data_IF_050089620214
#
_entry.id   IF_050089620214
#
_cell.length_a   1.000
_cell.length_b   1.000
_cell.length_c   1.000
_cell.angle_alpha   90.00
_cell.angle_beta   90.00
_cell.angle_gamma   90.00
#
_symmetry.space_group_name_H-M   'P 1'
#
loop_
_entity.id
_entity.type
_entity.pdbx_description
1 polymer ?
#
# COMPACT_ATOMS: atom_id res chain seq x y z
N UNK A 1 20.18 -21.58 10.88
CA UNK A 1 18.71 -21.95 10.82
C UNK A 1 18.09 -20.56 10.36
N UNK A 2 17.38 -20.24 9.02
CA UNK A 2 17.13 -19.18 8.53
C UNK A 2 15.93 -18.96 9.65
N UNK A 3 15.25 -17.90 10.33
CA UNK A 3 13.98 -17.92 10.75
C UNK A 3 13.02 -17.28 10.33
N UNK A 4 11.73 -18.16 10.21
CA UNK A 4 10.80 -18.46 9.38
C UNK A 4 10.40 -17.10 9.55
N UNK A 5 10.83 -16.11 9.00
CA UNK A 5 10.21 -14.44 8.77
C UNK A 5 8.43 -15.02 8.89
N UNK A 6 7.51 -14.71 9.40
CA UNK A 6 6.09 -14.43 9.67
C UNK A 6 5.94 -14.18 8.10
N UNK A 7 5.52 -14.61 6.78
CA UNK A 7 5.78 -13.85 5.39
C UNK A 7 4.59 -12.96 5.91
N UNK A 8 4.61 -11.84 6.11
CA UNK A 8 4.08 -10.77 5.61
C UNK A 8 3.09 -10.71 4.43
N UNK A 9 1.41 -10.93 4.44
CA UNK A 9 0.50 -11.13 3.31
C UNK A 9 0.76 -11.05 2.06
N UNK A 10 1.78 -9.65 1.73
CA UNK A 10 2.59 -9.03 0.20
C UNK A 10 3.73 -9.39 -0.02
N UNK A 11 4.54 -10.14 0.50
CA UNK A 11 5.83 -10.87 0.50
C UNK A 11 6.87 -9.72 0.54
N UNK A 12 7.47 -9.73 -1.03
CA UNK A 12 8.79 -8.51 -1.28
C UNK A 12 8.42 -7.46 -1.58
N UNK A 13 6.96 -7.34 -2.00
CA UNK A 13 5.97 -6.12 -2.48
C UNK A 13 5.50 -5.59 -1.25
N UNK A 14 5.26 -4.35 -2.10
CA UNK A 14 4.17 -3.28 -1.47
C UNK A 14 2.02 -3.19 -1.26
N UNK A 15 2.35 -4.59 -2.17
CA UNK A 15 0.57 -4.92 -2.22
C UNK A 15 0.38 -6.53 -2.99
N UNK A 16 -0.21 -7.04 -3.00
CA UNK A 16 -1.04 -8.25 -3.00
C UNK A 16 -2.50 -8.77 -3.32
N UNK A 17 -2.90 -9.18 -4.01
CA UNK A 17 -3.96 -9.47 -4.51
C UNK A 17 -4.97 -10.64 -3.31
N UNK A 18 -6.05 -10.22 -2.66
CA UNK A 18 -6.73 -11.29 -1.57
C UNK A 18 -8.11 -11.44 -2.31
N UNK A 19 -8.32 -12.55 -3.56
CA UNK A 19 -9.42 -12.32 -4.60
C UNK A 19 -9.52 -10.76 -5.04
N UNK A 20 -10.78 -10.62 -4.67
CA UNK A 20 -11.07 -9.16 -5.62
C UNK A 20 -10.52 -7.89 -4.40
N UNK A 21 -9.75 -8.40 -3.44
CA UNK A 21 -8.98 -7.00 -2.80
C UNK A 21 -7.73 -7.03 -3.23
N UNK A 22 -7.48 -5.87 -3.13
CA UNK A 22 -6.48 -5.48 -3.34
C UNK A 22 -5.66 -4.68 -1.82
N UNK A 23 -4.83 -5.56 -1.22
CA UNK A 23 -4.07 -5.37 0.05
C UNK A 23 -2.81 -4.55 -0.20
N UNK A 24 -2.72 -3.39 0.33
CA UNK A 24 -1.46 -2.29 0.04
C UNK A 24 -0.92 -1.88 1.48
N UNK A 25 0.45 -2.24 1.56
CA UNK A 25 1.29 -1.43 2.98
C UNK A 25 1.57 -0.10 2.28
N UNK A 26 1.57 1.22 3.04
CA UNK A 26 1.86 1.86 2.71
C UNK A 26 2.61 2.89 4.31
N UNK A 27 3.76 3.55 3.77
CA UNK A 27 4.38 4.40 4.74
C UNK A 27 4.00 5.74 4.07
N UNK A 28 2.85 6.32 5.32
CA UNK A 28 2.54 7.92 4.94
C UNK A 28 3.30 8.20 5.49
N UNK A 29 2.86 9.54 5.05
CA UNK A 29 3.67 11.05 5.01
C UNK A 29 3.23 12.24 5.37
N UNK A 30 2.56 12.49 6.48
CA UNK A 30 1.73 13.29 6.78
C UNK A 30 2.27 14.86 6.79
N UNK A 31 1.92 16.16 6.77
CA UNK A 31 2.49 17.54 6.62
C UNK A 31 2.72 17.65 5.64
N UNK A 32 2.53 17.03 4.40
CA UNK A 32 3.52 16.98 3.33
C UNK A 32 2.77 18.47 1.95
N UNK A 33 3.76 19.20 1.50
CA UNK A 33 3.05 20.04 0.81
C UNK A 33 1.96 19.35 -0.41
N UNK A 34 1.80 18.88 -0.76
CA UNK A 34 0.71 17.75 -1.23
C UNK A 34 0.46 16.62 -1.42
N UNK A 35 -0.74 16.41 -1.61
CA UNK A 35 -1.12 14.69 -1.51
C UNK A 35 -0.38 13.91 -2.70
N UNK A 36 0.02 12.80 -3.20
CA UNK A 36 0.59 12.58 -3.66
C UNK A 36 0.89 10.94 -3.82
N UNK A 37 0.78 9.77 -4.91
CA UNK A 37 1.45 8.46 -4.48
C UNK A 37 3.12 9.02 -4.99
N UNK A 38 3.81 8.54 -4.20
CA UNK A 38 4.95 8.25 -4.43
C UNK A 38 5.76 6.82 -4.63
N UNK A 39 6.94 6.81 -4.68
CA UNK A 39 7.90 5.35 -5.21
C UNK A 39 7.69 4.58 -4.14
N UNK A 40 7.74 3.49 -4.69
CA UNK A 40 7.74 2.22 -3.40
C UNK A 40 9.07 2.42 -2.56
N UNK A 41 9.31 1.57 -1.29
CA UNK A 41 10.80 1.85 -0.39
C UNK A 41 10.14 0.28 -0.02
N UNK A 42 11.23 -0.87 -0.24
CA UNK A 42 11.10 -1.65 0.17
C UNK A 42 9.75 -2.35 -0.39
N UNK A 43 9.15 -2.70 1.10
CA UNK A 43 7.70 -3.30 0.99
C UNK A 43 6.41 -2.39 1.58
N UNK A 44 6.93 -1.23 1.06
CA UNK A 44 5.67 -0.49 1.23
C UNK A 44 5.73 0.74 0.36
N UNK A 45 4.58 1.43 -0.04
CA UNK A 45 4.09 2.32 -0.95
C UNK A 45 4.29 3.92 -0.16
N UNK A 46 5.17 5.28 -1.06
CA UNK A 46 5.00 5.89 0.00
C UNK A 46 3.65 6.69 0.00
N UNK A 47 3.15 7.25 0.63
CA UNK A 47 1.60 8.18 0.47
C UNK A 47 1.91 9.14 1.02
N UNK A 48 2.06 10.50 0.67
CA UNK A 48 2.30 11.80 1.01
C UNK A 48 0.50 12.15 0.85
N UNK A 49 0.56 12.98 2.23
CA UNK A 49 -0.86 13.86 2.38
C UNK A 49 -0.50 15.05 2.85
N UNK A 50 -1.24 16.05 2.73
CA UNK A 50 -1.25 17.58 3.54
C UNK A 50 -1.97 17.79 4.89
N UNK A 51 -2.71 17.03 4.96
CA UNK A 51 -3.42 16.25 6.05
C UNK A 51 -2.47 16.51 7.33
N UNK A 52 -2.43 16.91 8.42
CA UNK A 52 -1.73 16.66 9.43
C UNK A 52 -1.70 15.41 10.52
N UNK A 53 -0.62 15.26 11.50
CA UNK A 53 -1.22 14.13 11.78
C UNK A 53 -2.30 13.95 13.02
N UNK A 54 -2.79 14.72 13.66
CA UNK A 54 -3.97 14.68 14.76
C UNK A 54 -5.34 14.18 14.61
N UNK A 55 -5.08 13.32 15.14
CA UNK A 55 -6.64 12.61 15.60
C UNK A 55 -7.38 11.90 14.63
N UNK A 56 -6.21 11.24 14.25
CA UNK A 56 -5.61 10.08 12.91
C UNK A 56 -6.73 10.78 11.46
N UNK A 57 -6.66 12.36 10.89
CA UNK A 57 -7.40 13.16 10.13
C UNK A 57 -6.23 12.65 9.04
N UNK A 58 -5.15 12.39 8.83
CA UNK A 58 -4.02 12.14 8.33
C UNK A 58 -4.44 10.94 7.62
N UNK A 59 -4.99 9.94 8.16
CA UNK A 59 -5.26 8.36 7.23
C UNK A 59 -7.02 8.78 6.85
N UNK A 60 -7.86 9.24 7.48
CA UNK A 60 -8.91 9.55 6.74
C UNK A 60 -8.94 10.28 5.48
N UNK A 61 -8.27 11.36 5.10
CA UNK A 61 -7.80 12.15 4.62
C UNK A 61 -6.98 11.46 3.28
N UNK A 62 -5.80 10.24 3.62
CA UNK A 62 -5.16 9.30 2.84
C UNK A 62 -6.25 8.65 1.98
N UNK A 63 -7.37 8.00 2.89
CA UNK A 63 -8.17 6.76 2.28
C UNK A 63 -9.03 7.70 1.35
N UNK A 64 -9.42 9.00 1.85
CA UNK A 64 -10.27 9.96 0.57
C UNK A 64 -9.65 10.46 -0.36
N UNK A 65 -8.20 10.26 -0.96
CA UNK A 65 -7.47 10.90 -1.41
C UNK A 65 -7.22 9.35 -2.84
N UNK A 66 -7.10 8.20 -1.87
CA UNK A 66 -6.70 6.83 -2.46
C UNK A 66 -7.75 6.52 -3.13
N UNK A 67 -9.25 6.73 -2.83
CA UNK A 67 -10.61 6.09 -3.30
C UNK A 67 -10.81 6.58 -4.70
N UNK A 68 -10.39 7.86 -5.07
CA UNK A 68 -10.79 8.28 -6.43
C UNK A 68 -9.44 7.82 -7.73
N UNK A 69 -8.78 7.43 -6.89
CA UNK A 69 -7.31 6.60 -7.95
C UNK A 69 -7.37 5.34 -8.09
N UNK A 70 -8.30 4.29 -7.32
CA UNK A 70 -8.58 2.92 -7.87
C UNK A 70 -9.75 2.90 -7.78
N UNK A 71 -10.62 3.54 -8.29
CA UNK A 71 -12.02 3.73 -8.73
C UNK A 71 -13.01 3.45 -7.88
N UNK A 72 -12.29 3.65 -6.28
CA UNK A 72 -13.70 2.98 -5.38
C UNK A 72 -13.96 3.86 -4.97
N UNK A 73 -15.24 3.88 -3.76
CA UNK A 73 -15.54 4.93 -2.28
C UNK A 73 -14.64 4.68 -1.75
N UNK A 74 -14.47 5.52 -0.62
CA UNK A 74 -13.87 5.49 0.47
C UNK A 74 -14.22 4.87 1.69
N UNK A 75 -15.53 3.80 1.31
CA UNK A 75 -16.02 2.80 2.05
C UNK A 75 -15.82 1.51 1.71
N UNK A 76 -14.92 1.28 0.80
CA UNK A 76 -14.17 0.15 -0.28
C UNK A 76 -12.76 0.13 0.55
N UNK A 77 -12.14 0.71 1.11
CA UNK A 77 -11.01 1.34 2.06
C UNK A 77 -11.17 1.18 2.89
N UNK A 78 -10.57 0.16 3.57
CA UNK A 78 -10.46 -0.59 5.07
C UNK A 78 -9.23 -0.26 5.54
N UNK A 79 -9.11 0.40 6.45
CA UNK A 79 -7.86 0.48 7.17
C UNK A 79 -7.26 -0.55 8.08
N UNK A 80 -6.68 -1.22 7.96
CA UNK A 80 -6.73 -2.85 8.77
C UNK A 80 -5.89 -2.50 10.05
N UNK A 81 -4.62 -1.76 9.75
CA UNK A 81 -4.14 -1.09 11.00
C UNK A 81 -3.13 0.73 10.21
N UNK A 82 -2.62 0.79 11.80
CA UNK A 82 -1.89 2.05 11.57
C UNK A 82 -2.85 3.05 11.19
N UNK A 83 -4.01 3.67 11.94
CA UNK A 83 -4.85 4.91 11.59
C UNK A 83 -3.86 5.83 12.65
N UNK A 84 -3.38 5.14 13.95
CA UNK A 84 -2.50 6.36 14.09
C UNK A 84 -0.83 6.60 13.98
N UNK A 85 -0.71 5.91 12.92
CA UNK A 85 1.12 5.23 12.75
C UNK A 85 1.55 5.80 11.10
N UNK A 86 2.58 5.89 10.79
CA UNK A 86 2.54 6.19 9.41
C UNK A 86 2.89 4.90 8.45
N UNK A 87 2.96 3.75 9.48
CA UNK A 87 3.19 2.53 8.71
C UNK A 87 1.35 1.81 9.02
N UNK A 88 1.04 1.98 7.42
CA UNK A 88 -0.60 1.49 7.08
C UNK A 88 -0.38 0.22 6.34
N UNK A 89 -1.53 -0.53 6.82
CA UNK A 89 -1.97 -1.61 5.47
C UNK A 89 -3.51 -0.91 5.36
N UNK A 90 -3.97 -1.08 3.87
CA UNK A 90 -5.16 -0.74 3.25
C UNK A 90 -5.76 -2.16 2.53
N UNK A 91 -6.94 -2.20 2.65
CA UNK A 91 -7.74 -3.23 1.67
C UNK A 91 -8.66 -2.34 1.47
N UNK A 92 -8.38 -2.61 0.02
CA UNK A 92 -9.55 -2.31 -1.30
C UNK A 92 -10.08 -2.89 -2.16
N UNK A 93 -11.42 -2.87 -1.56
CA UNK A 93 -12.46 -3.96 -2.03
C UNK A 93 -12.61 -3.35 -4.03
N UNK A 94 -12.33 -3.97 -4.86
CA UNK A 94 -12.98 -4.33 -5.95
C UNK A 94 -12.74 -3.01 -7.10
N UNK A 95 -10.95 -3.14 -7.02
CA UNK A 95 -10.86 -1.78 -7.58
C UNK A 95 -10.98 -1.55 -8.64
N UNK A 96 -11.54 -0.87 -9.83
CA UNK A 96 -11.76 -0.51 -11.11
C UNK A 96 -10.94 0.11 -11.95
N UNK A 97 -9.96 0.62 -10.93
CA UNK A 97 -8.80 1.63 -11.78
C UNK A 97 -7.80 1.12 -10.69
N UNK A 98 -6.18 1.39 -11.12
CA UNK A 98 -4.84 0.92 -10.91
C UNK A 98 -3.91 2.16 -11.28
N UNK A 99 -3.30 2.88 -9.89
CA UNK A 99 -2.22 3.82 -10.82
C UNK A 99 -1.25 2.98 -10.99
N UNK A 100 -0.54 3.91 -11.93
CA UNK A 100 0.91 3.25 -13.04
C UNK A 100 2.13 2.56 -12.09
N UNK A 101 1.52 2.95 -10.73
CA UNK A 101 2.88 2.53 -9.59
C UNK A 101 2.74 0.99 -9.48
N UNK A 102 1.46 0.31 -9.63
CA UNK A 102 1.09 -0.57 -9.22
C UNK A 102 1.62 -1.75 -10.66
N UNK A 103 1.06 -0.78 -11.83
CA UNK A 103 1.96 -1.82 -13.01
C UNK A 103 3.09 -2.13 -13.38
N UNK A 104 3.52 -1.34 -12.82
CA UNK A 104 5.36 -1.05 -13.09
C UNK A 104 6.12 -2.70 -12.18
N UNK A 105 5.39 -2.27 -11.46
CA UNK A 105 5.99 -3.32 -10.06
C UNK A 105 5.59 -5.04 -10.15
N UNK A 106 4.31 -5.20 -10.84
CA UNK A 106 4.49 -6.32 -11.07
C UNK A 106 5.01 -6.90 -12.26
N UNK A 107 5.38 -5.97 -13.89
CA UNK A 107 6.21 -6.13 -14.02
C UNK A 107 7.67 -6.86 -13.84
N UNK A 108 8.31 -5.95 -12.77
CA UNK A 108 9.25 -6.24 -12.09
C UNK A 108 9.89 -7.20 -11.44
N UNK A 109 8.68 -7.56 -10.71
CA UNK A 109 8.32 -9.09 -9.99
C UNK A 109 8.42 -10.16 -10.58
N UNK A 110 8.33 -10.06 -12.17
CA UNK A 110 7.93 -11.34 -13.05
C UNK A 110 9.50 -11.44 -13.54
N UNK A 111 10.57 -10.43 -13.43
CA UNK A 111 11.57 -10.50 -14.71
C UNK A 111 13.21 -10.86 -13.65
N UNK A 112 12.68 -10.74 -11.62
CA UNK A 112 12.79 -11.80 -11.30
C UNK A 112 12.81 -13.11 -10.93
N UNK A 113 13.06 -14.18 -11.45
CA UNK A 113 12.37 -15.18 -10.57
C UNK A 113 13.25 -15.26 -9.33
N UNK A 114 12.27 -15.37 -8.21
CA UNK A 114 13.16 -16.11 -7.08
C UNK A 114 13.77 -17.33 -7.30
N UNK A 115 15.27 -17.49 -7.45
CA UNK A 115 15.75 -18.18 -7.22
C UNK A 115 16.05 -19.05 -5.75
N UNK A 116 14.80 -19.80 -6.20
CA UNK A 116 14.83 -20.86 -5.12
C UNK A 116 16.11 -21.84 -5.36
N UNK A 117 17.41 -21.58 -4.57
CA UNK A 117 18.62 -22.44 -5.18
C UNK A 117 18.41 -23.26 -2.80
N UNK A 118 17.31 -24.51 -3.68
CA UNK A 118 17.94 -25.42 -2.39
C UNK A 118 19.15 -26.19 -1.88
N UNK A 119 19.14 -25.78 -0.59
CA UNK A 119 20.18 -26.63 0.02
C UNK A 119 19.25 -27.29 1.34
#
# INVERSE_FOLDING_TARGET
MPKKSARNFTGDSFFAWDGDVLVVNILGKPSASKDAIGKPYGKQLKVSVAAAPVAGRATDHMVRFLAPLFGVTAADIEVVFGRMNVNKQVRIKAPTKLPPVFAKQAEQSSLFPVADAQD
#
